data_IF_632809453238
#
_entry.id   IF_632809453238
#
_cell.length_a   1.000
_cell.length_b   1.000
_cell.length_c   1.000
_cell.angle_alpha   90.00
_cell.angle_beta   90.00
_cell.angle_gamma   90.00
#
_symmetry.space_group_name_H-M   'P 1'
#
loop_
_entity.id
_entity.type
_entity.pdbx_description
1 polymer ?
#
# COMPACT_ATOMS: atom_id res chain seq x y z
N UNK A 1 -7.43 -25.88 -14.17
CA UNK A 1 -6.01 -24.57 -14.32
C UNK A 1 -6.56 -23.86 -15.13
N UNK A 2 -6.50 -22.43 -14.71
CA UNK A 2 -7.01 -21.45 -15.74
C UNK A 2 -5.61 -21.05 -16.12
N UNK A 3 -5.00 -21.16 -16.74
CA UNK A 3 -3.77 -21.06 -17.70
C UNK A 3 -4.00 -19.26 -17.53
N UNK A 4 -2.90 -19.30 -16.79
CA UNK A 4 -2.64 -17.92 -16.03
C UNK A 4 -1.94 -17.00 -17.06
N UNK A 5 -1.71 -17.43 -18.02
CA UNK A 5 -1.03 -16.92 -19.55
C UNK A 5 -2.41 -16.27 -20.41
N UNK A 6 -3.22 -16.21 -20.23
CA UNK A 6 -4.45 -16.13 -20.87
C UNK A 6 -5.29 -15.02 -20.21
N UNK A 7 -4.49 -14.46 -18.88
CA UNK A 7 -5.30 -12.86 -18.39
C UNK A 7 -4.07 -12.29 -18.61
N UNK A 8 -4.64 -11.00 -19.66
CA UNK A 8 -3.70 -10.19 -20.12
C UNK A 8 -3.50 -9.00 -18.99
N UNK A 9 -3.59 -9.23 -17.34
CA UNK A 9 -3.20 -8.93 -16.76
C UNK A 9 -1.69 -8.77 -15.79
N UNK A 10 -1.53 -9.99 -16.61
CA UNK A 10 0.02 -10.11 -16.28
C UNK A 10 1.28 -10.09 -17.28
N UNK A 11 1.49 -8.97 -18.72
CA UNK A 11 2.46 -9.06 -19.21
C UNK A 11 3.13 -8.27 -18.38
N UNK A 12 4.32 -9.16 -19.00
CA UNK A 12 5.70 -7.71 -17.76
C UNK A 12 5.72 -6.77 -18.97
N UNK A 13 6.18 -5.75 -18.03
CA UNK A 13 6.85 -4.40 -18.32
C UNK A 13 8.14 -4.94 -19.58
N UNK A 14 7.58 -4.95 -20.69
CA UNK A 14 8.79 -5.09 -21.70
C UNK A 14 10.28 -4.53 -21.72
N UNK A 15 10.06 -3.18 -20.84
CA UNK A 15 11.50 -3.27 -20.49
C UNK A 15 11.15 -2.27 -19.12
N UNK A 16 11.87 -2.21 -17.63
CA UNK A 16 12.78 -2.02 -16.79
C UNK A 16 12.56 -0.13 -16.95
N UNK A 17 12.18 0.71 -16.51
CA UNK A 17 11.97 2.19 -16.94
C UNK A 17 13.42 2.05 -16.43
N UNK A 18 14.06 3.22 -17.32
CA UNK A 18 15.54 3.32 -17.16
C UNK A 18 15.96 4.25 -15.80
N UNK A 19 14.60 5.30 -15.08
CA UNK A 19 14.33 5.99 -14.20
C UNK A 19 15.05 5.07 -12.64
N UNK A 20 14.47 3.90 -12.60
CA UNK A 20 14.98 2.82 -11.15
C UNK A 20 16.28 3.15 -10.88
N UNK A 21 17.00 3.05 -12.02
CA UNK A 21 18.75 2.67 -11.29
C UNK A 21 19.23 4.32 -11.16
N UNK A 22 19.16 5.14 -11.51
CA UNK A 22 19.30 6.45 -11.05
C UNK A 22 19.44 7.16 -9.82
N UNK A 23 18.42 6.67 -9.80
CA UNK A 23 17.55 7.58 -8.39
C UNK A 23 18.20 6.61 -6.98
N UNK A 24 17.78 5.13 -7.35
CA UNK A 24 18.17 4.61 -6.25
C UNK A 24 19.68 4.17 -6.03
N UNK A 25 20.26 4.34 -6.77
CA UNK A 25 22.20 4.31 -6.89
C UNK A 25 22.11 5.76 -6.32
N UNK A 26 21.61 6.65 -5.81
CA UNK A 26 22.11 8.39 -5.74
C UNK A 26 21.36 8.57 -4.22
N UNK A 27 20.64 7.85 -3.93
CA UNK A 27 19.86 8.01 -2.01
C UNK A 27 20.62 7.45 -1.19
N UNK A 28 21.14 8.31 -0.50
CA UNK A 28 22.04 7.59 1.07
C UNK A 28 20.93 7.46 1.76
N UNK A 29 20.26 6.30 2.20
CA UNK A 29 20.06 6.55 3.31
C UNK A 29 19.99 6.79 4.86
N UNK A 30 21.68 6.70 5.27
CA UNK A 30 21.60 6.51 6.57
C UNK A 30 22.14 8.60 6.39
N UNK A 31 22.28 8.90 5.48
CA UNK A 31 22.25 10.59 4.99
C UNK A 31 20.67 10.92 4.85
N UNK A 32 19.65 10.34 4.76
CA UNK A 32 18.20 10.60 5.09
C UNK A 32 17.95 10.56 6.25
N UNK A 33 18.18 9.68 7.15
CA UNK A 33 17.72 9.04 8.27
C UNK A 33 18.64 10.42 8.97
N UNK A 34 19.91 11.09 9.18
CA UNK A 34 20.63 11.92 9.50
C UNK A 34 19.59 12.96 9.40
N UNK A 35 19.18 13.92 8.51
CA UNK A 35 18.29 14.99 8.13
C UNK A 35 17.37 14.96 8.63
N UNK A 36 16.49 13.76 8.65
CA UNK A 36 15.45 13.49 9.33
C UNK A 36 15.24 13.25 10.58
N UNK A 37 16.32 12.99 11.28
CA UNK A 37 16.56 12.78 12.82
C UNK A 37 16.79 13.98 13.47
N UNK A 38 17.16 15.09 12.25
CA UNK A 38 18.23 16.76 12.73
C UNK A 38 16.81 16.93 13.17
N UNK A 39 15.84 17.10 12.24
CA UNK A 39 14.44 17.61 12.23
C UNK A 39 13.24 16.70 12.65
N UNK A 40 13.64 16.20 14.04
CA UNK A 40 12.47 14.75 14.34
C UNK A 40 11.43 15.57 14.82
N UNK A 41 11.23 17.13 15.47
CA UNK A 41 10.56 17.71 15.70
C UNK A 41 9.43 17.89 14.71
N UNK A 42 9.98 18.43 13.41
CA UNK A 42 8.72 18.40 12.51
C UNK A 42 8.23 17.10 11.76
N UNK A 43 9.27 16.34 11.80
CA UNK A 43 9.29 15.19 10.75
C UNK A 43 8.10 13.90 11.65
N UNK A 44 8.42 13.94 13.08
CA UNK A 44 7.34 13.27 13.99
C UNK A 44 6.10 13.78 14.12
N UNK A 45 6.03 14.90 14.05
CA UNK A 45 4.61 15.71 14.17
C UNK A 45 4.19 15.82 12.42
N UNK A 46 4.52 15.38 11.45
CA UNK A 46 4.13 14.97 10.15
C UNK A 46 3.72 13.64 10.61
N UNK A 47 4.70 12.73 10.65
CA UNK A 47 3.98 11.15 10.92
C UNK A 47 2.80 10.93 11.33
N UNK A 48 2.88 11.74 12.80
CA UNK A 48 1.71 11.30 13.44
C UNK A 48 0.46 11.64 13.23
N UNK A 49 0.33 13.07 12.28
CA UNK A 49 -1.32 13.56 11.80
C UNK A 49 -1.09 12.16 10.57
N UNK A 50 -0.07 12.29 9.94
CA UNK A 50 -0.34 11.01 8.64
C UNK A 50 -0.90 9.58 9.32
N UNK A 51 -0.22 9.37 10.49
CA UNK A 51 -1.01 7.81 11.00
C UNK A 51 -2.63 8.76 11.62
N UNK A 52 -2.50 9.46 12.54
CA UNK A 52 -3.80 9.72 13.19
C UNK A 52 -5.19 10.00 11.55
N UNK A 53 -4.50 10.05 10.63
CA UNK A 53 -6.05 10.62 9.70
C UNK A 53 -5.82 9.48 9.23
N UNK A 54 -4.87 8.42 9.03
CA UNK A 54 -5.52 6.61 8.35
C UNK A 54 -5.95 6.17 9.35
N UNK A 55 -5.52 6.09 10.43
CA UNK A 55 -6.44 5.20 11.27
C UNK A 55 -7.71 5.95 11.71
N UNK A 56 -7.90 6.88 11.75
CA UNK A 56 -9.27 7.33 11.89
C UNK A 56 -10.39 7.15 10.13
N UNK A 57 -9.30 7.16 9.01
CA UNK A 57 -10.07 6.74 7.75
C UNK A 57 -10.23 4.93 7.89
N UNK A 58 -9.42 4.32 8.61
CA UNK A 58 -9.92 3.25 8.88
C UNK A 58 -10.93 2.92 9.95
N UNK A 59 -10.86 3.49 10.71
CA UNK A 59 -11.96 3.18 11.78
C UNK A 59 -13.14 3.49 11.27
N UNK A 60 -13.31 5.07 10.89
CA UNK A 60 -14.66 5.41 10.04
C UNK A 60 -15.36 4.60 9.18
N UNK A 61 -14.07 3.39 8.41
CA UNK A 61 -14.69 2.80 7.23
C UNK A 61 -15.26 1.23 7.94
N UNK A 62 -14.58 0.60 8.64
CA UNK A 62 -14.50 -0.30 9.61
C UNK A 62 -15.18 -0.69 10.68
N UNK A 63 -15.37 0.17 11.28
CA UNK A 63 -15.27 0.51 12.73
C UNK A 63 -14.37 -0.85 13.81
N UNK A 64 -13.89 -1.37 13.21
CA UNK A 64 -12.67 -2.84 13.87
C UNK A 64 -11.56 -2.82 13.20
N UNK A 65 -10.44 -2.56 13.65
CA UNK A 65 -9.02 -2.14 13.26
C UNK A 65 -8.45 -4.10 12.96
N UNK A 66 -9.28 -5.15 13.78
CA UNK A 66 -8.41 -6.40 13.20
C UNK A 66 -9.28 -6.63 11.95
N UNK A 67 -10.19 -6.84 11.24
CA UNK A 67 -10.69 -6.99 10.12
C UNK A 67 -10.06 -5.76 9.10
N UNK A 68 -9.53 -3.91 9.06
CA UNK A 68 -9.43 -3.57 8.61
C UNK A 68 -7.56 -4.01 8.02
N UNK A 69 -6.87 -4.61 9.27
CA UNK A 69 -5.72 -4.88 8.93
C UNK A 69 -5.27 -6.84 8.76
N UNK A 70 -6.36 -6.98 8.81
CA UNK A 70 -6.38 -8.51 8.00
C UNK A 70 -6.30 -8.21 6.32
N UNK A 71 -7.42 -7.34 6.01
CA UNK A 71 -7.63 -7.01 4.56
C UNK A 71 -6.36 -6.18 3.91
N UNK A 72 -5.78 -5.41 4.85
CA UNK A 72 -4.44 -4.10 4.06
C UNK A 72 -3.39 -5.79 3.91
N UNK A 73 -3.02 -7.05 5.06
CA UNK A 73 -2.28 -7.70 4.81
C UNK A 73 -2.87 -8.42 3.22
N UNK A 74 -3.61 -8.76 3.35
CA UNK A 74 -4.73 -10.08 2.14
C UNK A 74 -3.74 -9.17 1.23
N UNK A 75 -4.17 -7.95 0.79
CA UNK A 75 -4.20 -7.16 -0.33
C UNK A 75 -2.47 -6.82 -0.42
N UNK A 76 -1.74 -6.25 0.40
CA UNK A 76 -0.64 -6.35 0.78
C UNK A 76 0.10 -7.95 -0.30
N UNK A 77 -0.30 -8.72 0.20
CA UNK A 77 0.36 -9.72 -0.83
C UNK A 77 0.06 -9.77 -2.07
N UNK A 78 -1.45 -9.37 -2.58
CA UNK A 78 -1.35 -9.39 -4.12
C UNK A 78 -0.63 -8.21 -4.85
N UNK A 79 -0.28 -6.96 -4.03
CA UNK A 79 0.75 -6.42 -4.53
C UNK A 79 2.06 -7.21 -4.58
N UNK A 80 2.40 -7.73 -3.80
CA UNK A 80 3.76 -7.95 -3.72
C UNK A 80 4.07 -9.32 -4.85
N UNK A 81 2.53 -9.57 -5.39
CA UNK A 81 3.01 -10.32 -6.56
C UNK A 81 3.08 -9.84 -7.63
N UNK A 82 2.27 -8.41 -7.58
CA UNK A 82 2.75 -8.04 -8.94
C UNK A 82 4.16 -7.08 -8.84
N UNK A 83 5.00 -6.85 -7.83
CA UNK A 83 6.41 -6.69 -7.49
C UNK A 83 7.36 -7.12 -8.02
N UNK A 84 7.01 -8.84 -7.85
CA UNK A 84 8.05 -10.14 -7.75
C UNK A 84 7.62 -10.20 -9.07
N UNK A 85 6.83 -9.94 -10.07
CA UNK A 85 6.69 -9.70 -11.43
C UNK A 85 7.15 -8.71 -12.54
N UNK A 86 7.82 -7.39 -11.64
CA UNK A 86 8.14 -6.60 -12.15
C UNK A 86 6.64 -5.53 -12.81
N UNK A 87 5.45 -5.76 -12.41
CA UNK A 87 4.38 -5.31 -12.58
C UNK A 87 3.68 -4.25 -11.66
N UNK A 88 3.60 -3.21 -12.58
CA UNK A 88 3.29 -1.93 -11.47
C UNK A 88 1.57 -1.73 -12.72
N UNK A 89 0.39 -1.25 -11.64
CA UNK A 89 -0.45 -0.81 -12.30
C UNK A 89 -0.60 0.68 -11.70
N UNK A 90 -1.36 1.19 -12.58
CA UNK A 90 -1.73 2.83 -12.09
C UNK A 90 -2.93 3.03 -11.27
N UNK A 91 -3.49 4.24 -10.36
CA UNK A 91 -4.56 4.00 -9.90
C UNK A 91 -5.67 3.54 -10.17
N UNK A 92 -5.89 4.37 -11.41
CA UNK A 92 -7.16 3.58 -12.74
C UNK A 92 -6.96 2.53 -12.95
N UNK A 93 -5.58 1.58 -13.44
CA UNK A 93 -5.78 0.42 -13.77
C UNK A 93 -6.15 -0.42 -12.77
N UNK A 94 -5.79 -0.35 -11.48
CA UNK A 94 -5.76 -1.21 -10.43
C UNK A 94 -7.42 -0.81 -10.11
N UNK A 95 -8.11 0.59 -9.92
CA UNK A 95 -9.69 0.37 -9.63
C UNK A 95 -10.38 0.11 -10.95
N UNK A 96 -10.35 0.00 -12.17
CA UNK A 96 -10.68 -0.86 -13.18
C UNK A 96 -11.04 -2.20 -12.75
N UNK A 97 -10.77 -2.86 -12.17
CA UNK A 97 -10.76 -4.27 -12.06
C UNK A 97 -11.72 -4.81 -10.92
N UNK A 98 -12.55 -5.16 -10.77
CA UNK A 98 -14.24 -5.24 -10.03
C UNK A 98 -13.42 -6.39 -9.18
N UNK A 99 -12.40 -7.29 -9.46
CA UNK A 99 -12.09 -8.57 -8.53
C UNK A 99 -10.51 -8.32 -8.58
N UNK A 100 -9.72 -8.96 -7.34
CA UNK A 100 -8.57 -9.02 -7.30
C UNK A 100 -8.66 -10.36 -6.74
N UNK A 101 -7.45 -11.21 -7.46
CA UNK A 101 -7.41 -12.75 -6.60
C UNK A 101 -6.57 -12.69 -5.66
N UNK A 102 -6.36 -12.60 -4.34
CA UNK A 102 -5.94 -13.49 -3.48
C UNK A 102 -5.87 -15.01 -3.17
N UNK A 103 -4.47 -15.44 -3.36
CA UNK A 103 -4.78 -16.76 -3.31
C UNK A 103 -5.34 -17.69 -2.45
N UNK A 104 -4.35 -17.86 -1.58
CA UNK A 104 -4.54 -18.31 -0.29
C UNK A 104 -4.92 -17.93 0.98
N UNK A 105 -5.98 -17.59 1.78
CA UNK A 105 -5.65 -17.45 3.39
C UNK A 105 -5.10 -17.90 4.48
N UNK A 106 -3.92 -18.44 4.81
CA UNK A 106 -3.31 -18.96 5.46
C UNK A 106 -3.04 -18.57 7.04
N UNK A 107 -4.10 -18.72 7.76
CA UNK A 107 -4.78 -18.63 9.28
C UNK A 107 -3.60 -18.33 10.09
N UNK A 108 -2.79 -19.17 10.36
CA UNK A 108 -1.81 -19.30 10.80
C UNK A 108 -0.21 -18.12 10.53
N UNK A 109 0.06 -17.90 9.39
CA UNK A 109 1.18 -16.90 9.01
C UNK A 109 0.17 -15.79 8.81
N UNK A 110 -1.08 -15.21 8.64
CA UNK A 110 -1.36 -14.00 9.24
C UNK A 110 -1.34 -13.87 10.61
N UNK A 111 -1.91 -14.70 11.49
CA UNK A 111 -1.65 -14.66 13.17
C UNK A 111 -0.52 -14.21 13.46
N UNK A 112 0.63 -15.32 12.99
CA UNK A 112 2.29 -14.42 13.44
C UNK A 112 2.22 -12.91 12.59
N UNK A 113 2.12 -12.61 11.58
CA UNK A 113 2.91 -11.45 10.73
C UNK A 113 1.75 -10.26 11.66
N UNK A 114 0.08 -10.54 11.77
CA UNK A 114 -0.27 -9.26 12.71
C UNK A 114 0.32 -9.73 14.22
N UNK A 115 0.56 -10.37 14.96
CA UNK A 115 0.24 -10.61 16.28
C UNK A 115 -1.12 -10.67 16.75
N UNK A 116 -1.99 -11.36 15.92
CA UNK A 116 -3.81 -11.47 16.12
C UNK A 116 -3.90 -12.68 16.17
N UNK A 117 -4.57 -13.68 17.59
CA UNK A 117 -4.61 -14.80 17.49
C UNK A 117 -5.62 -15.46 16.45
N UNK A 118 -4.66 -16.58 16.20
CA UNK A 118 -5.97 -17.10 14.87
C UNK A 118 -7.29 -17.33 14.81
N UNK A 119 -7.94 -17.79 15.80
CA UNK A 119 -9.26 -17.90 16.20
C UNK A 119 -9.99 -16.60 15.97
N UNK A 120 -9.71 -15.33 16.33
CA UNK A 120 -9.49 -13.74 16.26
C UNK A 120 -9.68 -13.54 14.49
N UNK A 121 -8.56 -14.13 13.98
CA UNK A 121 -8.32 -13.97 12.38
C UNK A 121 -9.06 -15.04 12.00
N UNK A 122 -10.01 -16.07 12.29
CA UNK A 122 -10.80 -16.72 11.74
C UNK A 122 -12.04 -15.86 11.58
N UNK A 123 -12.26 -15.56 12.58
CA UNK A 123 -13.76 -14.80 12.64
C UNK A 123 -13.90 -13.67 12.03
N UNK A 124 -12.70 -12.93 11.97
CA UNK A 124 -13.07 -11.74 11.13
C UNK A 124 -12.44 -11.59 9.89
N UNK A 125 -11.86 -13.21 9.10
CA UNK A 125 -12.40 -13.67 7.43
C UNK A 125 -13.53 -14.07 7.40
N UNK A 126 -14.32 -14.71 8.40
CA UNK A 126 -15.71 -14.93 8.22
C UNK A 126 -16.99 -14.06 8.16
N UNK A 127 -16.20 -12.65 8.87
CA UNK A 127 -17.16 -11.66 8.89
C UNK A 127 -16.83 -10.92 7.42
N UNK A 128 -15.47 -10.75 7.23
CA UNK A 128 -15.66 -9.91 5.45
C UNK A 128 -16.06 -10.73 4.68
N UNK A 129 -16.35 -12.18 5.02
CA UNK A 129 -16.91 -13.16 3.76
C UNK A 129 -18.30 -12.69 3.53
N UNK A 130 -18.77 -12.41 5.08
CA UNK A 130 -20.43 -12.46 5.36
C UNK A 130 -20.82 -11.03 4.77
N UNK A 131 -19.65 -9.95 4.61
CA UNK A 131 -20.27 -8.71 3.81
C UNK A 131 -19.75 -8.66 3.09
N UNK A 132 -19.90 -9.50 2.24
CA UNK A 132 -18.89 -9.86 1.08
C UNK A 132 -17.79 -9.10 0.16
N UNK A 133 -17.06 -8.39 0.89
CA UNK A 133 -15.79 -7.96 1.06
C UNK A 133 -14.67 -8.87 0.13
N UNK A 134 -14.68 -9.95 1.35
CA UNK A 134 -13.74 -11.21 0.30
C UNK A 134 -14.70 -12.10 0.49
N UNK A 135 -14.83 -12.65 -1.05
CA UNK A 135 -15.45 -14.25 -1.76
C UNK A 135 -14.87 -15.19 -2.01
N UNK A 136 -15.45 -16.07 -2.31
CA UNK A 136 -14.81 -17.68 -2.81
C UNK A 136 -15.53 -18.12 -4.10
N UNK A 137 -14.59 -18.21 -5.36
CA UNK A 137 -15.39 -18.84 -6.39
C UNK A 137 -14.39 -20.12 -6.63
N UNK A 138 -14.97 -21.09 -6.69
CA UNK A 138 -14.32 -22.79 -6.30
C UNK A 138 -13.04 -22.35 -5.14
N UNK A 139 -11.90 -22.88 -5.58
CA UNK A 139 -10.74 -22.70 -4.70
C UNK A 139 -9.75 -21.50 -4.71
N UNK A 140 -10.32 -20.15 -5.03
CA UNK A 140 -10.03 -19.53 -5.30
C UNK A 140 -10.48 -18.08 -4.55
N UNK A 141 -9.91 -17.36 -3.78
CA UNK A 141 -10.43 -16.56 -3.09
C UNK A 141 -10.17 -15.02 -4.10
N UNK A 142 -11.07 -14.23 -3.72
CA UNK A 142 -11.48 -12.65 -3.88
C UNK A 142 -11.53 -11.46 -3.58
N UNK A 143 -10.92 -10.45 -3.60
CA UNK A 143 -11.44 -9.23 -3.02
C UNK A 143 -12.27 -8.36 -3.92
N UNK A 144 -13.39 -7.64 -3.55
CA UNK A 144 -14.58 -7.61 -4.22
C UNK A 144 -14.39 -6.14 -4.34
N UNK A 145 -14.23 -5.60 -4.96
CA UNK A 145 -13.80 -4.15 -5.53
C UNK A 145 -15.10 -3.62 -5.76
N UNK A 146 -16.09 -3.72 -6.03
CA UNK A 146 -17.52 -3.03 -6.47
C UNK A 146 -17.85 -2.43 -5.03
N UNK A 147 -17.95 -3.33 -3.68
CA UNK A 147 -17.94 -2.48 -2.25
C UNK A 147 -17.12 -1.76 -1.90
N UNK A 148 -15.94 -2.23 -2.49
CA UNK A 148 -15.50 -1.05 -1.49
C UNK A 148 -14.59 0.35 -2.38
N UNK A 149 -15.72 0.18 -3.22
CA UNK A 149 -15.34 1.19 -4.45
C UNK A 149 -15.92 2.33 -3.49
N UNK A 150 -16.58 2.82 -2.62
CA UNK A 150 -17.17 4.00 -2.02
C UNK A 150 -15.69 4.36 -0.63
N UNK A 151 -14.84 3.15 -0.73
CA UNK A 151 -13.20 3.27 -0.27
C UNK A 151 -11.93 4.04 -0.41
N UNK A 152 -12.38 4.42 -1.83
CA UNK A 152 -10.80 4.75 -2.47
C UNK A 152 -10.37 5.41 -1.78
N UNK A 153 -8.80 5.43 -1.59
CA UNK A 153 -8.32 5.78 -0.48
C UNK A 153 -7.84 7.30 -1.19
N UNK A 154 -8.62 8.16 -1.56
CA UNK A 154 -8.38 9.49 -2.48
C UNK A 154 -7.76 10.50 -0.82
N UNK A 155 -8.54 10.32 0.10
CA UNK A 155 -7.49 11.07 1.54
C UNK A 155 -6.45 10.46 1.74
N UNK A 156 -6.52 9.31 1.89
CA UNK A 156 -5.13 8.76 2.04
C UNK A 156 -4.13 9.36 1.02
N UNK A 157 -4.26 9.00 -0.32
CA UNK A 157 -3.45 9.97 -1.30
C UNK A 157 -3.03 10.85 -0.51
N UNK A 158 -3.94 12.01 -0.66
CA UNK A 158 -3.54 13.42 -0.26
C UNK A 158 -2.85 13.42 1.03
N UNK A 159 -3.16 12.71 1.85
CA UNK A 159 -2.37 12.77 2.86
C UNK A 159 -0.63 12.35 3.12
N UNK A 160 -0.78 11.08 2.53
CA UNK A 160 0.28 10.73 1.61
C UNK A 160 1.38 12.07 0.97
N UNK A 161 0.44 12.52 0.21
CA UNK A 161 1.37 13.32 -1.02
C UNK A 161 2.19 14.43 -0.27
N UNK A 162 0.91 14.98 1.05
CA UNK A 162 1.17 15.89 1.81
C UNK A 162 2.43 15.79 2.90
N UNK A 163 2.55 14.31 3.41
CA UNK A 163 3.65 14.18 3.70
C UNK A 163 5.10 13.93 3.06
N UNK A 164 4.86 13.55 1.97
CA UNK A 164 6.57 13.63 1.23
C UNK A 164 6.96 14.71 0.84
N UNK A 165 5.62 15.61 0.20
CA UNK A 165 5.88 17.28 0.17
C UNK A 165 6.73 17.95 1.12
N UNK A 166 6.17 17.72 2.31
CA UNK A 166 6.89 18.16 3.44
C UNK A 166 8.31 17.57 3.55
N UNK A 167 8.11 16.59 3.84
CA UNK A 167 9.32 15.71 3.74
C UNK A 167 10.79 15.91 2.68
N UNK A 168 10.14 15.81 1.84
CA UNK A 168 11.18 16.02 0.73
C UNK A 168 11.66 17.58 0.35
N UNK A 169 10.93 18.90 1.14
CA UNK A 169 11.07 20.77 1.34
C UNK A 169 12.41 19.91 2.59
N UNK A 170 12.10 19.52 3.38
CA UNK A 170 13.21 18.85 4.41
C UNK A 170 14.40 18.71 3.87
N UNK A 171 14.85 17.66 3.04
CA UNK A 171 16.04 16.66 2.55
C UNK A 171 16.39 18.13 1.35
N UNK A 172 15.72 18.52 0.80
CA UNK A 172 15.76 19.77 -0.42
C UNK A 172 17.13 20.61 0.21
N UNK A 173 17.19 20.79 1.16
CA UNK A 173 18.15 21.38 1.73
C UNK A 173 19.14 21.27 1.66
N UNK A 174 19.17 20.15 1.89
CA UNK A 174 20.92 19.19 1.84
C UNK A 174 21.34 19.45 -0.04
N UNK A 175 22.28 19.25 -0.78
CA UNK A 175 22.68 19.56 -1.54
C UNK A 175 22.55 18.08 -2.02
N UNK A 176 22.84 17.28 -1.56
CA UNK A 176 23.37 15.76 -2.17
C UNK A 176 21.62 14.60 -2.89
N UNK A 177 20.74 15.68 -2.01
CA UNK A 177 19.02 15.35 -2.56
C UNK A 177 18.92 16.02 -4.01
N UNK A 178 19.38 17.17 -3.95
CA UNK A 178 18.42 17.78 -5.14
C UNK A 178 17.24 18.59 -4.74
N UNK A 179 15.90 18.74 -5.30
CA UNK A 179 14.83 19.06 -4.83
C UNK A 179 13.98 18.95 -4.52
N UNK A 180 13.29 19.66 -3.95
CA UNK A 180 11.62 19.72 -3.51
C UNK A 180 10.52 19.21 -4.35
N UNK A 181 9.88 18.22 -3.99
CA UNK A 181 8.72 17.90 -4.89
C UNK A 181 7.10 18.80 -4.33
N UNK A 182 6.51 19.00 -5.23
CA UNK A 182 4.94 19.37 -4.75
C UNK A 182 4.31 18.60 -4.84
N UNK A 183 3.31 18.34 -4.24
CA UNK A 183 2.36 18.15 -3.45
C UNK A 183 1.75 17.42 -4.95
N UNK A 184 1.69 17.90 -6.34
CA UNK A 184 0.85 17.46 -7.24
C UNK A 184 1.81 16.61 -7.93
N UNK A 185 3.08 16.96 -7.75
CA UNK A 185 4.36 15.97 -8.98
C UNK A 185 4.02 14.36 -7.84
N UNK A 186 3.88 14.51 -6.47
CA UNK A 186 3.97 13.44 -5.83
C UNK A 186 2.43 12.74 -5.90
N UNK A 187 1.55 13.09 -6.10
CA UNK A 187 -0.03 12.39 -6.16
C UNK A 187 -0.21 11.75 -7.62
N UNK A 188 1.16 12.89 -8.64
CA UNK A 188 0.75 12.24 -10.07
C UNK A 188 1.71 11.08 -10.35
N UNK A 189 2.89 11.18 -9.24
CA UNK A 189 3.33 9.85 -9.40
C UNK A 189 2.95 8.99 -8.53
N UNK A 190 2.61 8.78 -7.50
CA UNK A 190 1.41 7.38 -6.42
C UNK A 190 0.77 7.21 -7.73
N UNK A 191 0.27 7.98 -8.40
CA UNK A 191 -1.30 7.69 -9.52
C UNK A 191 -1.00 6.25 -10.73
N UNK A 192 0.73 6.90 -10.95
CA UNK A 192 0.95 6.25 -12.17
C UNK A 192 1.80 4.81 -11.51
N UNK A 193 2.26 5.07 -9.95
CA UNK A 193 2.88 4.05 -9.67
C UNK A 193 2.03 3.17 -8.87
N UNK A 194 0.94 3.16 -8.72
CA UNK A 194 0.02 3.05 -7.37
C UNK A 194 0.20 1.83 -6.79
N UNK A 195 0.26 0.59 -7.22
CA UNK A 195 0.11 -0.46 -6.43
C UNK A 195 1.61 -0.87 -5.93
N UNK A 196 2.72 -0.20 -6.63
CA UNK A 196 4.09 -0.08 -5.62
C UNK A 196 4.36 1.12 -4.47
N UNK A 197 3.68 1.85 -4.71
CA UNK A 197 3.69 2.78 -3.97
C UNK A 197 2.77 2.32 -2.31
N UNK A 198 1.96 1.80 -2.24
CA UNK A 198 0.81 1.36 -1.95
C UNK A 198 1.40 0.19 -1.12
N UNK A 199 2.05 -0.94 -1.88
CA UNK A 199 2.72 -1.72 -0.83
C UNK A 199 4.06 -1.56 -0.13
N UNK A 200 4.60 -0.26 -0.31
CA UNK A 200 5.02 0.05 0.53
C UNK A 200 5.42 0.67 1.87
N UNK A 201 3.86 1.68 1.81
CA UNK A 201 3.06 2.42 2.80
C UNK A 201 2.40 1.36 3.59
N UNK A 202 2.06 -0.12 2.89
CA UNK A 202 1.50 -0.85 4.02
C UNK A 202 2.24 -1.92 4.44
N UNK A 203 3.34 -2.10 3.64
CA UNK A 203 4.97 -2.53 4.87
C UNK A 203 5.13 -1.72 5.88
N UNK A 204 5.25 -0.26 5.48
CA UNK A 204 5.58 0.71 6.82
C UNK A 204 4.75 0.57 7.79
N UNK A 205 3.51 0.29 7.54
CA UNK A 205 2.54 0.74 8.39
C UNK A 205 1.99 -0.75 9.50
N UNK A 206 2.24 -1.82 8.82
CA UNK A 206 1.98 -3.09 10.00
C UNK A 206 3.01 -3.24 10.80
N UNK A 207 4.20 -2.89 10.97
CA UNK A 207 5.09 -2.86 12.22
C UNK A 207 4.27 -1.97 13.44
N UNK A 208 3.80 -0.91 12.51
CA UNK A 208 3.02 0.65 13.83
C UNK A 208 1.98 -0.04 14.22
N UNK A 209 1.26 -0.79 13.79
CA UNK A 209 -0.44 -1.40 14.11
C UNK A 209 -0.35 -2.92 15.18
#
# INVERSE_FOLDING_TARGET
PIDLKTVKIFEPLKKKPSFENKIFNTINTDKVYDVLSSHSNETVTLWFKLQQSWCNNAYSTFKDYDSYLILVYLINTVFQKYSDRFQYLSYTEFYEKNELLIDKINLIEISKELNIPKETIRRKVNFLQNQNIIYRKGKSIFFNRKITELQRPANSKRFMASFLEKTSQILSKESWFGRAFSKEEIEAFIDKYFTICWQHWFRMQIPFL
#
